data_IF_178813458408
#
_entry.id   IF_178813458408
#
_cell.length_a   1.000
_cell.length_b   1.000
_cell.length_c   1.000
_cell.angle_alpha   90.00
_cell.angle_beta   90.00
_cell.angle_gamma   90.00
#
_symmetry.space_group_name_H-M   'P 1'
#
loop_
_entity.id
_entity.type
_entity.pdbx_description
1 polymer ?
#
# COMPACT_ATOMS: atom_id res chain seq x y z
N UNK A 1 24.40 3.45 -16.94
CA UNK A 1 22.91 3.97 -16.66
C UNK A 1 21.87 3.67 -17.26
N UNK A 2 21.68 4.38 -18.59
CA UNK A 2 20.85 3.52 -19.43
C UNK A 2 20.67 2.05 -19.10
N UNK A 3 21.56 0.98 -19.19
CA UNK A 3 20.99 -0.32 -18.84
C UNK A 3 20.71 -0.36 -17.28
N UNK A 4 21.43 0.33 -16.60
CA UNK A 4 20.72 0.06 -14.98
C UNK A 4 18.86 0.17 -15.22
N UNK A 5 18.49 0.84 -15.90
CA UNK A 5 17.22 1.56 -16.21
C UNK A 5 16.64 0.68 -17.15
N UNK A 6 16.97 -0.16 -17.87
CA UNK A 6 15.86 -1.01 -19.40
C UNK A 6 15.48 0.42 -20.04
N UNK A 7 16.59 1.16 -20.67
CA UNK A 7 16.41 2.12 -21.46
C UNK A 7 17.79 2.06 -22.81
N UNK A 8 18.28 2.03 -22.80
CA UNK A 8 19.38 1.50 -23.49
C UNK A 8 19.08 1.18 -25.24
N UNK A 9 18.44 0.71 -25.40
CA UNK A 9 17.78 0.15 -26.96
C UNK A 9 16.65 1.96 -27.27
N UNK A 10 16.62 2.46 -26.65
CA UNK A 10 15.80 3.95 -26.49
C UNK A 10 16.43 5.33 -26.55
N UNK A 11 17.67 5.05 -26.38
CA UNK A 11 19.00 6.05 -25.62
C UNK A 11 18.71 6.73 -27.13
N UNK A 12 17.89 6.86 -28.50
CA UNK A 12 18.34 7.69 -29.42
C UNK A 12 16.85 7.92 -29.78
N UNK A 13 15.72 7.64 -28.68
CA UNK A 13 14.52 8.38 -29.19
C UNK A 13 14.58 9.94 -28.48
N UNK A 14 13.58 10.16 -28.74
CA UNK A 14 13.15 11.64 -27.99
C UNK A 14 11.83 11.37 -26.99
N UNK A 15 12.69 11.82 -25.79
CA UNK A 15 11.99 11.96 -24.55
C UNK A 15 10.78 12.74 -24.42
N UNK A 16 10.01 13.16 -25.33
CA UNK A 16 8.64 13.32 -25.73
C UNK A 16 8.19 11.82 -26.08
N UNK A 17 8.53 11.02 -26.19
CA UNK A 17 7.40 9.85 -26.83
C UNK A 17 7.58 9.04 -25.86
N UNK A 18 8.44 8.92 -24.79
CA UNK A 18 8.46 7.75 -23.48
C UNK A 18 7.19 7.85 -23.15
N UNK A 19 7.10 6.87 -22.44
CA UNK A 19 5.93 6.79 -21.73
C UNK A 19 5.98 6.98 -20.19
N UNK A 20 5.15 6.93 -19.39
CA UNK A 20 5.01 7.91 -18.27
C UNK A 20 6.40 7.04 -16.81
N UNK A 21 6.28 5.40 -17.25
CA UNK A 21 7.21 4.95 -16.92
C UNK A 21 8.76 4.40 -17.05
N UNK A 22 8.65 5.09 -18.72
CA UNK A 22 10.15 5.49 -19.06
C UNK A 22 10.90 6.48 -18.53
N UNK A 23 10.08 7.59 -18.32
CA UNK A 23 10.26 8.74 -18.41
C UNK A 23 11.21 8.76 -16.73
N UNK A 24 9.99 8.15 -16.04
CA UNK A 24 10.25 7.73 -14.45
C UNK A 24 12.03 7.14 -14.37
N UNK A 25 11.72 6.33 -15.26
CA UNK A 25 13.37 5.29 -14.86
C UNK A 25 14.08 6.17 -15.99
N UNK A 26 14.00 7.12 -16.38
CA UNK A 26 15.14 8.48 -16.85
C UNK A 26 15.45 9.05 -16.05
N UNK A 27 14.53 9.32 -15.05
CA UNK A 27 14.68 10.62 -13.79
C UNK A 27 15.56 10.12 -13.07
N UNK A 28 15.53 8.21 -12.80
CA UNK A 28 16.30 7.71 -11.58
C UNK A 28 17.75 7.56 -12.43
N UNK A 29 18.31 7.63 -13.83
CA UNK A 29 19.36 7.07 -14.28
C UNK A 29 20.06 9.01 -14.03
N UNK A 30 19.44 9.80 -14.21
CA UNK A 30 19.59 11.14 -14.19
C UNK A 30 19.95 11.44 -12.59
N UNK A 31 19.05 11.21 -11.80
CA UNK A 31 19.87 11.31 -10.28
C UNK A 31 21.15 10.47 -9.98
N UNK A 32 21.34 9.32 -10.55
CA UNK A 32 22.61 8.71 -10.65
C UNK A 32 23.78 9.19 -11.49
N UNK A 33 23.44 10.23 -12.12
CA UNK A 33 24.81 10.61 -12.59
C UNK A 33 25.72 10.95 -12.27
N UNK A 34 25.99 11.28 -11.07
CA UNK A 34 26.89 11.66 -9.98
C UNK A 34 27.41 11.11 -9.27
N UNK A 35 26.91 9.88 -9.21
CA UNK A 35 27.20 9.08 -8.35
C UNK A 35 26.91 9.22 -6.66
N UNK A 36 25.55 9.61 -6.35
CA UNK A 36 25.50 9.99 -5.08
C UNK A 36 25.77 9.33 -4.22
N UNK A 37 25.94 9.38 -3.10
CA UNK A 37 26.24 8.50 -1.67
C UNK A 37 24.53 8.37 -1.10
N UNK A 38 23.57 9.66 -1.42
CA UNK A 38 22.25 9.34 -1.02
C UNK A 38 21.25 9.60 -1.88
N UNK A 39 20.27 9.02 -2.36
CA UNK A 39 19.41 8.76 -3.26
C UNK A 39 18.42 8.66 -2.48
N UNK A 40 17.57 9.77 -2.90
CA UNK A 40 16.42 10.31 -2.57
C UNK A 40 15.05 9.88 -3.50
N UNK A 41 13.96 8.65 -3.60
CA UNK A 41 12.71 8.81 -4.51
C UNK A 41 11.66 8.71 -3.82
N UNK A 42 10.61 9.60 -4.82
CA UNK A 42 9.18 10.00 -4.20
C UNK A 42 8.48 8.70 -5.44
N UNK A 43 7.85 7.67 -4.99
CA UNK A 43 6.90 6.53 -5.67
C UNK A 43 7.58 6.17 -6.65
N UNK A 44 9.05 5.73 -6.11
CA UNK A 44 9.33 4.71 -7.71
C UNK A 44 9.19 3.77 -8.43
N UNK A 45 8.17 3.17 -8.58
CA UNK A 45 7.53 1.95 -8.57
C UNK A 45 5.91 2.11 -9.03
N UNK A 46 5.68 3.22 -8.33
CA UNK A 46 4.40 3.94 -8.83
C UNK A 46 3.94 3.94 -10.62
N UNK A 47 2.80 3.23 -11.20
CA UNK A 47 2.53 3.21 -12.54
C UNK A 47 3.81 2.28 -13.40
N UNK A 48 3.97 1.44 -12.58
CA UNK A 48 5.24 0.21 -13.31
C UNK A 48 3.91 -0.85 -13.08
N UNK A 49 4.82 -1.87 -14.65
CA UNK A 49 3.52 -2.83 -14.26
C UNK A 49 4.54 -4.44 -13.89
N UNK A 50 3.64 -4.75 -13.54
CA UNK A 50 4.57 -5.90 -12.42
C UNK A 50 5.83 -6.29 -12.78
N UNK A 51 6.42 -6.89 -14.10
CA UNK A 51 7.39 -7.24 -14.05
C UNK A 51 8.62 -6.01 -14.01
N UNK A 52 8.20 -4.88 -14.45
CA UNK A 52 9.22 -3.77 -14.20
C UNK A 52 9.21 -3.07 -12.90
N UNK A 53 8.01 -3.40 -12.31
CA UNK A 53 7.66 -3.13 -10.69
C UNK A 53 8.84 -4.09 -9.94
N UNK A 54 8.96 -5.63 -10.26
CA UNK A 54 9.96 -6.43 -10.29
C UNK A 54 11.36 -6.32 -9.92
N UNK A 55 11.74 -5.75 -11.85
CA UNK A 55 13.05 -5.52 -11.96
C UNK A 55 13.63 -4.05 -11.24
N UNK A 56 12.95 -3.38 -10.72
CA UNK A 56 13.01 -2.01 -10.08
C UNK A 56 13.34 -1.85 -8.99
N UNK A 57 12.50 -3.02 -8.30
CA UNK A 57 12.83 -3.44 -6.77
C UNK A 57 14.35 -3.76 -6.76
N UNK A 58 15.09 -5.12 -7.64
CA UNK A 58 16.43 -5.51 -7.73
C UNK A 58 16.88 -4.53 -8.37
N UNK A 59 16.97 -3.23 -8.70
CA UNK A 59 18.03 -2.34 -9.11
C UNK A 59 18.32 -1.28 -7.77
N UNK A 60 16.84 -0.93 -7.32
CA UNK A 60 17.08 -0.29 -5.38
C UNK A 60 18.16 -1.22 -5.10
N UNK A 61 17.76 -2.99 -5.05
CA UNK A 61 18.41 -3.11 -3.92
C UNK A 61 19.84 -3.72 -4.23
N UNK A 62 20.15 -3.77 -5.31
CA UNK A 62 21.72 -3.86 -5.69
C UNK A 62 22.19 -1.68 -5.28
N UNK A 63 21.78 -1.28 -5.85
CA UNK A 63 22.13 0.29 -5.00
C UNK A 63 22.65 0.08 -3.99
N UNK A 64 21.67 -0.08 -3.26
CA UNK A 64 21.37 0.01 -1.21
C UNK A 64 22.67 -0.54 -0.91
N UNK A 65 23.87 -1.52 -1.70
CA UNK A 65 25.02 -2.13 -1.38
C UNK A 65 25.84 -0.93 -0.56
N UNK A 66 25.99 -0.17 -1.32
CA UNK A 66 27.40 1.01 -1.71
C UNK A 66 26.50 2.55 -1.47
N UNK A 67 25.01 2.57 -1.03
CA UNK A 67 24.19 3.79 -1.26
C UNK A 67 23.27 4.29 -0.03
N UNK A 68 23.13 4.83 0.15
CA UNK A 68 22.10 5.11 1.64
C UNK A 68 20.50 5.44 0.30
N UNK A 69 19.66 4.91 0.88
CA UNK A 69 18.62 4.71 -0.16
C UNK A 69 17.35 5.19 0.53
N UNK A 70 16.20 6.63 0.34
CA UNK A 70 15.59 7.16 1.20
C UNK A 70 14.02 6.66 0.17
N UNK A 71 13.42 6.03 0.30
CA UNK A 71 11.92 5.63 -0.85
C UNK A 71 10.59 6.01 0.06
N UNK A 72 10.04 7.07 -0.59
CA UNK A 72 8.13 7.32 -0.17
C UNK A 72 7.62 6.15 -1.06
N UNK A 73 7.03 5.78 -0.71
CA UNK A 73 5.81 4.99 -1.26
C UNK A 73 4.56 4.79 -0.21
N UNK A 74 3.28 4.22 -0.95
CA UNK A 74 1.77 3.86 -0.65
C UNK A 74 2.11 2.36 -1.34
N UNK A 75 2.96 1.89 -1.55
CA UNK A 75 2.79 0.15 -2.28
C UNK A 75 3.61 -0.47 -1.22
N UNK A 76 2.93 -0.78 -0.17
CA UNK A 76 3.63 -1.69 1.12
C UNK A 76 4.20 -2.77 0.89
N UNK A 77 4.00 -3.81 -0.23
CA UNK A 77 4.61 -4.82 -1.01
C UNK A 77 5.94 -4.97 -1.61
N UNK A 78 6.27 -3.29 -2.51
CA UNK A 78 7.87 -3.33 -2.55
C UNK A 78 9.00 -3.02 -1.24
N UNK A 79 8.20 -2.34 0.02
CA UNK A 79 9.05 -2.06 1.15
C UNK A 79 9.35 -3.30 1.62
N UNK A 80 8.51 -4.61 1.77
CA UNK A 80 8.92 -5.89 2.49
C UNK A 80 10.21 -6.53 1.72
N UNK A 81 10.24 -6.37 0.87
CA UNK A 81 11.35 -7.20 -0.10
C UNK A 81 12.93 -6.15 -0.27
N UNK A 82 12.70 -4.81 -0.11
CA UNK A 82 13.99 -3.87 -0.65
C UNK A 82 14.51 -3.13 0.81
N UNK A 83 13.80 -3.20 1.86
CA UNK A 83 14.04 -1.87 2.85
C UNK A 83 15.00 -2.78 4.01
N UNK A 84 16.07 -2.51 4.25
CA UNK A 84 16.58 -2.61 6.33
C UNK A 84 15.73 -1.87 6.98
N UNK A 85 14.96 -0.59 6.97
CA UNK A 85 14.28 0.04 7.60
C UNK A 85 13.28 0.54 7.18
N UNK A 86 12.19 0.98 7.99
CA UNK A 86 10.80 1.16 7.48
C UNK A 86 10.39 2.02 8.56
N UNK A 87 9.89 3.53 7.74
CA UNK A 87 9.44 4.49 9.08
C UNK A 87 8.01 4.99 8.80
N UNK A 88 6.52 4.78 9.25
CA UNK A 88 5.45 4.73 8.82
C UNK A 88 5.08 6.44 9.58
N UNK A 89 4.68 7.01 8.66
CA UNK A 89 4.40 8.36 9.04
C UNK A 89 3.06 8.73 8.68
N UNK A 90 2.37 9.32 9.96
CA UNK A 90 1.17 9.40 9.87
C UNK A 90 0.60 11.28 10.02
N UNK A 91 0.13 12.19 9.29
CA UNK A 91 0.30 13.66 9.72
C UNK A 91 1.05 14.29 10.18
N UNK A 92 2.48 14.06 9.48
CA UNK A 92 3.67 14.35 9.64
C UNK A 92 4.95 13.74 10.82
N UNK A 93 4.08 12.77 11.28
CA UNK A 93 4.72 12.37 12.30
C UNK A 93 5.29 10.93 12.37
N UNK A 94 6.30 10.57 12.62
CA UNK A 94 6.76 9.11 12.94
C UNK A 94 5.72 8.47 13.93
N UNK A 95 4.85 7.10 13.33
CA UNK A 95 4.16 6.38 14.37
C UNK A 95 5.12 5.06 14.69
N UNK A 96 5.55 4.53 13.53
CA UNK A 96 6.56 3.37 14.04
C UNK A 96 7.76 3.26 13.37
N UNK A 97 8.84 3.02 13.88
CA UNK A 97 10.35 2.70 12.90
C UNK A 97 10.51 1.16 13.31
N UNK A 98 11.04 0.27 12.59
CA UNK A 98 12.01 -0.58 12.62
C UNK A 98 12.12 -1.57 11.45
N UNK A 99 12.47 -2.81 11.17
CA UNK A 99 12.49 -3.37 10.39
C UNK A 99 11.10 -4.35 9.62
N UNK A 100 10.68 -4.39 8.72
CA UNK A 100 9.67 -4.78 8.30
C UNK A 100 9.15 -6.30 9.19
N UNK A 101 10.02 -7.33 9.71
CA UNK A 101 9.78 -7.90 10.53
C UNK A 101 9.35 -7.91 12.25
N UNK A 102 10.41 -6.61 12.22
CA UNK A 102 10.15 -5.71 14.18
C UNK A 102 8.83 -5.43 14.16
N UNK A 103 8.22 -4.67 12.59
CA UNK A 103 7.41 -3.79 12.84
C UNK A 103 6.01 -5.28 12.67
N UNK A 104 5.89 -6.15 11.77
CA UNK A 104 4.82 -7.27 11.48
C UNK A 104 4.42 -7.58 13.11
N UNK A 105 5.08 -7.68 14.08
CA UNK A 105 5.39 -8.07 15.05
C UNK A 105 3.95 -7.41 15.67
N UNK A 106 3.66 -6.36 15.86
CA UNK A 106 2.81 -5.50 15.98
C UNK A 106 1.42 -5.80 15.81
N UNK A 107 1.08 -6.86 14.67
CA UNK A 107 -0.06 -7.54 14.66
C UNK A 107 0.06 -8.63 14.55
N UNK A 108 0.91 -9.45 15.26
CA UNK A 108 0.52 -10.80 15.60
C UNK A 108 -0.44 -11.18 16.09
N UNK A 109 -0.98 -12.37 15.98
CA UNK A 109 -2.16 -12.73 16.88
C UNK A 109 -3.59 -11.97 16.61
N UNK A 110 -3.19 -11.01 15.14
CA UNK A 110 -4.67 -10.09 15.38
C UNK A 110 -5.14 -10.07 13.29
N UNK A 111 -4.28 -10.66 12.94
CA UNK A 111 -4.68 -11.30 11.56
C UNK A 111 -5.70 -12.32 11.16
N UNK A 112 -6.95 -12.27 10.60
CA UNK A 112 -7.74 -13.32 10.55
C UNK A 112 -7.92 -13.77 9.20
N UNK A 113 -8.24 -15.12 9.20
CA UNK A 113 -8.99 -15.38 7.28
C UNK A 113 -10.57 -15.66 8.03
N UNK A 114 -11.19 -15.29 7.37
CA UNK A 114 -12.60 -15.19 8.14
C UNK A 114 -13.78 -15.62 6.80
N UNK A 115 -14.75 -16.81 6.93
CA UNK A 115 -15.58 -17.36 5.89
C UNK A 115 -16.47 -16.70 6.52
N UNK A 116 -17.84 -15.58 5.86
CA UNK A 116 -18.77 -14.85 6.42
C UNK A 116 -19.88 -15.10 5.26
N UNK A 117 -21.05 -15.65 5.23
CA UNK A 117 -22.17 -15.92 4.37
C UNK A 117 -22.49 -14.73 3.65
N UNK A 118 -22.20 -14.97 2.29
CA UNK A 118 -22.57 -13.15 1.23
C UNK A 118 -23.98 -12.79 2.28
N UNK A 119 -25.29 -12.87 2.64
CA UNK A 119 -26.04 -12.45 3.64
C UNK A 119 -26.03 -11.33 4.43
N UNK A 120 -24.72 -12.32 5.02
CA UNK A 120 -24.46 -11.35 6.79
C UNK A 120 -23.10 -10.37 6.35
N UNK A 121 -21.90 -10.33 5.14
CA UNK A 121 -21.08 -9.83 4.93
C UNK A 121 -21.53 -8.15 4.87
N UNK A 122 -22.21 -7.44 4.12
CA UNK A 122 -22.46 -5.75 4.76
C UNK A 122 -22.25 -5.55 5.79
N UNK A 123 -23.05 -6.36 7.07
CA UNK A 123 -23.31 -5.89 8.54
C UNK A 123 -21.80 -6.62 8.96
N UNK A 124 -21.01 -7.41 8.24
CA UNK A 124 -20.05 -7.86 8.57
C UNK A 124 -18.81 -6.42 8.22
N UNK A 125 -18.90 -6.21 7.17
CA UNK A 125 -18.02 -5.62 6.27
C UNK A 125 -17.94 -4.01 7.75
N UNK A 126 -19.42 -3.69 7.99
CA UNK A 126 -19.13 -2.10 8.38
C UNK A 126 -18.56 -2.21 9.86
N UNK A 127 -18.46 -3.64 10.87
CA UNK A 127 -18.05 -3.77 11.71
C UNK A 127 -16.59 -4.26 12.30
N UNK A 128 -15.42 -4.09 11.02
CA UNK A 128 -14.27 -5.13 10.98
C UNK A 128 -13.40 -4.38 10.32
N UNK A 129 -12.49 -4.03 10.55
CA UNK A 129 -11.24 -3.30 9.56
C UNK A 129 -10.89 -5.04 8.70
N UNK A 130 -11.43 -4.33 7.08
CA UNK A 130 -11.08 -5.56 5.99
C UNK A 130 -9.75 -5.19 5.61
N UNK A 131 -9.12 -6.20 4.99
CA UNK A 131 -7.64 -5.76 4.87
C UNK A 131 -8.03 -6.06 3.07
N UNK A 132 -8.73 -7.48 2.41
CA UNK A 132 -8.91 -8.15 1.95
C UNK A 132 -10.32 -8.63 1.80
N UNK A 133 -11.07 -8.97 0.54
CA UNK A 133 -12.20 -10.42 0.29
C UNK A 133 -12.02 -10.37 -0.47
N UNK A 134 -12.72 -11.87 -0.85
CA UNK A 134 -12.61 -12.49 -2.38
C UNK A 134 -14.20 -13.70 -2.21
N UNK A 135 -15.37 -12.47 -3.06
CA UNK A 135 -16.16 -13.76 -3.12
C UNK A 135 -16.08 -14.44 -3.56
N UNK A 136 -16.47 -16.04 -3.12
CA UNK A 136 -16.87 -17.35 -3.17
C UNK A 136 -18.22 -17.47 -3.91
N UNK A 137 -19.21 -17.00 -4.16
CA UNK A 137 -20.64 -17.35 -4.35
C UNK A 137 -21.32 -17.09 -3.25
N UNK A 138 -22.01 -18.15 -2.10
CA UNK A 138 -22.36 -18.21 -0.87
C UNK A 138 -21.73 -17.74 0.06
N UNK A 139 -20.55 -17.16 0.00
CA UNK A 139 -19.52 -17.41 0.87
C UNK A 139 -18.35 -16.25 0.72
N UNK A 140 -18.30 -14.87 1.68
CA UNK A 140 -17.25 -14.18 1.42
C UNK A 140 -15.70 -14.56 2.36
N UNK A 141 -15.07 -14.99 1.51
CA UNK A 141 -13.92 -15.06 1.97
C UNK A 141 -13.02 -13.65 2.65
N UNK A 142 -12.37 -13.54 3.62
CA UNK A 142 -12.07 -11.72 4.11
C UNK A 142 -10.43 -11.78 4.97
N UNK A 143 -9.64 -10.99 4.55
CA UNK A 143 -8.69 -11.10 5.67
C UNK A 143 -9.05 -9.99 6.38
N UNK A 144 -9.32 -10.24 8.01
CA UNK A 144 -9.80 -9.14 8.87
C UNK A 144 -8.44 -8.62 10.11
N UNK A 145 -8.23 -7.47 10.31
CA UNK A 145 -7.88 -6.93 11.90
C UNK A 145 -8.30 -6.51 12.81
N UNK A 146 -8.51 -7.62 13.76
CA UNK A 146 -9.40 -7.61 14.80
C UNK A 146 -8.70 -8.07 15.97
N UNK A 147 -8.57 -7.65 17.52
CA UNK A 147 -7.66 -8.46 18.57
C UNK A 147 -7.93 -9.36 18.82
N UNK A 148 -9.79 -10.00 18.82
CA UNK A 148 -10.30 -11.17 18.52
C UNK A 148 -10.99 -11.60 17.45
N UNK A 149 -11.16 -13.25 17.57
CA UNK A 149 -11.81 -13.99 16.36
C UNK A 149 -12.97 -13.22 15.90
N UNK A 150 -13.49 -12.55 14.76
CA UNK A 150 -14.24 -11.71 14.52
C UNK A 150 -16.00 -12.83 13.89
N UNK A 151 -15.51 -13.44 14.00
CA UNK A 151 -16.78 -15.03 13.62
C UNK A 151 -16.54 -16.18 14.44
N UNK A 152 -17.27 -17.22 14.44
CA UNK A 152 -16.81 -18.74 14.65
C UNK A 152 -16.11 -19.28 13.33
N UNK A 153 -16.39 -19.10 12.18
CA UNK A 153 -15.56 -19.60 11.35
C UNK A 153 -14.38 -18.51 10.91
N UNK A 154 -13.41 -18.21 11.56
CA UNK A 154 -12.35 -17.55 11.45
C UNK A 154 -11.18 -18.64 12.08
N UNK A 155 -10.04 -18.22 10.95
CA UNK A 155 -8.75 -18.87 11.39
C UNK A 155 -7.54 -17.26 11.64
N UNK A 156 -6.60 -17.58 12.39
CA UNK A 156 -5.27 -16.67 12.53
C UNK A 156 -4.66 -17.02 11.17
N UNK A 157 -4.13 -16.26 10.63
CA UNK A 157 -3.17 -15.97 9.46
C UNK A 157 -1.94 -15.05 9.83
N UNK A 158 -0.89 -15.49 9.40
CA UNK A 158 0.26 -14.68 8.91
C UNK A 158 0.15 -13.18 9.13
N UNK A 159 1.17 -12.35 9.77
CA UNK A 159 0.59 -10.89 9.24
C UNK A 159 1.67 -10.63 8.43
N UNK A 160 0.97 -9.54 7.64
CA UNK A 160 2.00 -8.95 6.43
C UNK A 160 2.32 -7.18 7.25
N UNK A 161 2.95 -6.75 6.43
CA UNK A 161 3.12 -5.31 6.73
C UNK A 161 2.43 -4.34 6.44
N UNK A 162 1.58 -5.01 5.31
CA UNK A 162 0.23 -4.33 4.64
C UNK A 162 -0.61 -4.28 6.03
N UNK A 163 -0.65 -5.27 6.41
CA UNK A 163 -1.82 -5.48 7.54
C UNK A 163 -1.85 -4.38 8.75
N UNK A 164 -0.50 -4.13 9.07
CA UNK A 164 -0.09 -3.19 10.07
C UNK A 164 -0.42 -2.18 9.69
N UNK A 165 0.00 -1.13 8.09
CA UNK A 165 -0.24 -0.42 7.52
C UNK A 165 -1.91 -0.17 7.82
N UNK A 166 -2.76 -0.85 7.50
CA UNK A 166 -4.05 -0.98 7.47
C UNK A 166 -4.48 -0.39 8.61
N UNK A 167 -3.96 -1.45 9.73
CA UNK A 167 -4.30 -1.35 11.14
C UNK A 167 -4.20 0.48 11.48
N UNK A 168 -2.96 1.01 11.48
CA UNK A 168 -2.34 2.36 11.57
C UNK A 168 -3.25 3.32 10.97
N UNK A 169 -4.16 3.06 9.74
CA UNK A 169 -4.99 4.36 9.27
C UNK A 169 -6.05 3.72 9.02
N UNK A 170 -6.57 2.93 9.92
CA UNK A 170 -8.04 2.11 9.98
C UNK A 170 -9.32 3.35 9.88
N UNK A 171 -8.96 4.00 11.08
CA UNK A 171 -9.55 5.14 11.78
C UNK A 171 -9.73 6.07 10.84
N UNK A 172 -9.25 6.61 9.42
CA UNK A 172 -9.14 7.93 8.88
C UNK A 172 -10.55 7.36 7.42
N UNK A 173 -10.41 5.80 7.55
CA UNK A 173 -11.86 5.41 6.28
C UNK A 173 -12.92 5.41 7.03
N UNK A 174 -13.04 5.52 8.25
CA UNK A 174 -14.26 5.37 8.70
C UNK A 174 -14.95 6.74 9.22
N UNK A 175 -14.00 7.39 9.36
CA UNK A 175 -14.45 9.13 9.39
C UNK A 175 -15.10 9.87 8.61
N UNK A 176 -14.25 9.31 7.31
CA UNK A 176 -14.94 10.00 5.42
C UNK A 176 -15.88 9.20 5.47
N UNK A 177 -16.57 7.79 5.63
CA UNK A 177 -17.24 6.87 5.38
C UNK A 177 -18.85 7.65 6.39
N UNK A 178 -18.37 8.49 7.33
CA UNK A 178 -19.37 8.51 8.22
C UNK A 178 -20.00 9.90 7.37
N UNK A 179 -19.23 11.15 7.34
CA UNK A 179 -19.67 12.23 6.74
C UNK A 179 -20.56 12.25 5.42
N UNK A 180 -20.48 11.52 4.83
CA UNK A 180 -21.40 11.46 3.35
C UNK A 180 -22.62 11.15 3.62
N UNK A 181 -23.17 10.23 4.69
CA UNK A 181 -24.63 9.31 4.65
C UNK A 181 -24.94 10.57 5.57
N UNK A 182 -24.71 11.62 6.82
CA UNK A 182 -25.73 12.41 7.38
C UNK A 182 -26.00 13.45 6.34
N UNK A 183 -26.07 14.32 5.29
CA UNK A 183 -26.25 14.92 4.43
C UNK A 183 -26.89 14.75 3.54
N UNK A 184 -27.72 13.31 3.31
CA UNK A 184 -28.37 13.22 1.79
C UNK A 184 -30.03 12.93 2.93
N UNK A 185 -29.61 13.20 4.48
CA UNK A 185 -31.25 12.94 5.35
C UNK A 185 -31.87 14.17 5.18
N UNK A 186 -31.31 15.51 5.23
CA UNK A 186 -31.48 16.88 5.47
C UNK A 186 -32.30 17.71 4.23
N UNK A 187 -31.88 17.38 2.74
CA UNK A 187 -32.70 17.52 1.64
C UNK A 187 -34.31 17.21 1.54
N UNK A 188 -34.61 16.28 1.81
CA UNK A 188 -36.08 15.92 0.76
C UNK A 188 -37.32 16.45 2.67
N UNK A 189 -37.18 17.71 3.33
CA UNK A 189 -38.63 18.05 4.31
C UNK A 189 -38.17 19.31 4.03
N UNK A 190 -38.09 20.03 3.19
CA UNK A 190 -38.55 21.37 2.81
C UNK A 190 -39.35 21.42 1.64
N UNK A 191 -40.00 20.31 1.07
CA UNK A 191 -41.02 20.89 -0.17
C UNK A 191 -42.27 20.40 0.36
N UNK A 192 -42.98 20.81 0.99
CA UNK A 192 -44.64 20.76 1.24
C UNK A 192 -45.23 21.55 1.88
N UNK A 193 -45.73 22.56 1.25
CA UNK A 193 -46.41 23.79 2.15
C UNK A 193 -46.12 24.66 1.81
N UNK A 194 -46.99 25.00 0.36
CA UNK A 194 -47.76 26.46 0.56
C UNK A 194 -48.66 26.37 -0.77
#
# INVERSE_FOLDING_TARGET
LLELVNLKEDMNRKIRTFSGGMKRRLGIAQALLNDPKILIMDEPTAGLDPKERAYFRNVIAEMAQDKIIIVSTHIVSDIEYISDQVLIMKKGRFLLQGTAEELITEVNGMVWSCRVPSGDWPSFENRHTIANSRNLGNVVEARVISPFAPCADCEQTIPTLEDLYLKCFADEQDLNGRDLSDKRGKNQRKGKRS
#
